data_IF_197137763032
#
_entry.id   IF_197137763032
#
_cell.length_a   1.000
_cell.length_b   1.000
_cell.length_c   1.000
_cell.angle_alpha   90.00
_cell.angle_beta   90.00
_cell.angle_gamma   90.00
#
_symmetry.space_group_name_H-M   'P 1'
#
loop_
_entity.id
_entity.type
_entity.pdbx_description
1 polymer ?
#
# COMPACT_ATOMS: atom_id res chain seq x y z
N UNK A 1 -2.30 1.22 7.62
CA UNK A 1 -1.65 0.55 9.09
C UNK A 1 -2.32 -0.98 9.38
N UNK A 2 -3.50 -1.04 9.34
CA UNK A 2 -4.05 -1.98 9.72
C UNK A 2 -4.50 -2.98 8.81
N UNK A 3 -4.72 -2.64 7.75
CA UNK A 3 -4.82 -3.68 6.58
C UNK A 3 -3.80 -4.60 6.14
N UNK A 4 -2.90 -3.69 6.15
CA UNK A 4 -1.70 -3.64 5.69
C UNK A 4 -1.12 -5.16 6.62
N UNK A 5 -1.38 -4.96 7.67
CA UNK A 5 -0.97 -5.98 8.60
C UNK A 5 -1.85 -7.49 8.88
N UNK A 6 -3.47 -6.82 8.66
CA UNK A 6 -3.98 -8.42 8.45
C UNK A 6 -3.28 -8.74 6.94
N UNK A 7 -3.00 -8.59 6.02
CA UNK A 7 -2.92 -8.80 4.74
C UNK A 7 -1.35 -9.45 5.15
N UNK A 8 -0.33 -9.08 5.49
CA UNK A 8 0.86 -9.61 6.12
C UNK A 8 0.96 -10.89 6.69
N UNK A 9 -0.51 -10.82 8.15
CA UNK A 9 -0.36 -12.10 8.99
C UNK A 9 -1.14 -13.32 7.95
N UNK A 10 -2.28 -13.38 7.00
CA UNK A 10 -2.44 -13.95 6.18
C UNK A 10 -1.47 -14.90 5.13
N UNK A 11 -0.72 -13.58 4.78
CA UNK A 11 0.34 -13.99 3.90
C UNK A 11 1.59 -15.10 4.63
N UNK A 12 1.81 -14.88 5.94
CA UNK A 12 2.73 -15.72 6.68
C UNK A 12 1.62 -16.65 6.75
N UNK A 13 0.33 -17.10 6.66
CA UNK A 13 0.03 -18.06 7.31
C UNK A 13 -0.12 -19.26 6.06
N UNK A 14 -0.41 -18.57 4.81
CA UNK A 14 -0.66 -19.43 3.47
C UNK A 14 0.96 -19.57 3.31
N UNK A 15 2.10 -18.98 3.33
CA UNK A 15 3.66 -19.26 2.95
C UNK A 15 3.68 -18.56 1.91
N UNK A 16 3.23 -17.46 1.49
CA UNK A 16 3.33 -16.97 -0.02
C UNK A 16 4.65 -16.39 0.17
N UNK A 17 4.67 -16.88 -1.33
CA UNK A 17 6.20 -16.73 -1.69
C UNK A 17 6.87 -15.31 -2.00
N UNK A 18 5.88 -14.45 -2.45
CA UNK A 18 6.60 -13.03 -2.75
C UNK A 18 6.38 -12.09 -1.01
N UNK A 19 5.75 -12.49 0.01
CA UNK A 19 5.64 -11.76 0.89
C UNK A 19 6.45 -10.77 1.05
N UNK A 20 8.04 -10.75 1.26
CA UNK A 20 8.67 -9.98 1.05
C UNK A 20 8.92 -8.93 0.24
N UNK A 21 8.32 -9.27 -0.97
CA UNK A 21 8.64 -7.18 -2.03
C UNK A 21 7.18 -6.79 -1.78
N UNK A 22 5.74 -7.72 -1.58
CA UNK A 22 5.07 -6.99 -0.86
C UNK A 22 5.10 -6.54 0.26
N UNK A 23 5.55 -6.55 1.13
CA UNK A 23 5.79 -5.90 2.74
C UNK A 23 6.58 -4.64 2.33
N UNK A 24 7.97 -4.50 1.18
CA UNK A 24 8.22 -3.74 0.96
C UNK A 24 7.39 -2.70 0.41
N UNK A 25 6.41 -3.02 -0.52
CA UNK A 25 5.46 -1.72 -1.17
C UNK A 25 4.61 -1.18 -0.41
N UNK A 26 4.22 -1.86 0.92
CA UNK A 26 3.34 -1.34 2.00
C UNK A 26 4.82 -0.04 2.61
N UNK A 27 5.29 -0.86 2.94
CA UNK A 27 6.26 0.01 3.65
C UNK A 27 6.14 1.54 2.88
N UNK A 28 6.97 1.38 2.11
CA UNK A 28 7.57 2.44 0.80
C UNK A 28 6.19 3.51 0.58
N UNK A 29 4.67 2.77 0.83
CA UNK A 29 3.68 3.70 0.50
C UNK A 29 3.41 4.56 1.88
N UNK A 30 3.47 3.75 3.32
CA UNK A 30 3.69 4.42 4.73
C UNK A 30 4.80 5.31 4.66
N UNK A 31 5.93 5.38 4.24
CA UNK A 31 7.33 6.29 4.23
C UNK A 31 6.76 7.59 3.29
N UNK A 32 6.16 7.31 2.13
CA UNK A 32 5.34 8.18 1.31
C UNK A 32 4.08 9.12 1.95
N UNK A 33 3.41 8.47 2.28
CA UNK A 33 2.20 9.10 3.36
C UNK A 33 2.90 9.94 4.96
N UNK A 34 4.20 9.52 5.23
CA UNK A 34 4.69 9.70 6.15
C UNK A 34 5.38 11.25 5.96
N UNK A 35 6.05 11.13 4.87
CA UNK A 35 6.71 12.27 4.01
C UNK A 35 5.74 13.53 4.21
N UNK A 36 4.50 13.94 3.70
CA UNK A 36 3.84 14.91 3.56
C UNK A 36 4.07 15.82 5.05
N UNK A 37 4.19 17.04 4.66
CA UNK A 37 4.43 17.94 5.75
C UNK A 37 2.60 18.32 5.70
N UNK A 38 2.26 18.51 6.78
CA UNK A 38 1.02 18.50 6.89
C UNK A 38 0.80 20.47 7.57
N UNK A 39 1.81 21.09 7.70
CA UNK A 39 2.03 22.53 8.03
C UNK A 39 2.40 22.79 6.31
N UNK A 40 2.99 22.57 5.49
CA UNK A 40 3.13 22.98 4.21
C UNK A 40 1.49 22.98 3.62
N UNK A 41 0.84 21.72 3.96
CA UNK A 41 -0.85 21.69 3.65
C UNK A 41 -1.27 23.26 3.68
N UNK A 42 -1.30 23.66 4.97
CA UNK A 42 -2.23 24.80 4.97
C UNK A 42 -1.77 25.92 4.33
N UNK A 43 -0.18 26.46 3.67
CA UNK A 43 -0.15 26.96 2.66
C UNK A 43 -0.85 27.14 1.05
N UNK A 44 -1.27 25.94 0.87
CA UNK A 44 -1.42 25.63 -1.02
C UNK A 44 -2.49 24.46 -0.91
N UNK A 45 -3.89 24.14 0.25
CA UNK A 45 -4.13 23.24 0.77
C UNK A 45 -4.73 22.26 -0.63
N UNK A 46 -5.48 23.06 -1.81
CA UNK A 46 -6.34 22.68 -3.01
C UNK A 46 -4.90 21.67 -3.22
N UNK A 47 -3.47 22.40 -4.18
CA UNK A 47 -2.85 22.09 -5.05
C UNK A 47 -2.24 20.49 -3.70
N UNK A 48 -1.84 20.59 -2.37
CA UNK A 48 -1.37 19.26 -1.64
C UNK A 48 -2.60 18.11 -1.46
N UNK A 49 -3.69 19.01 -1.33
CA UNK A 49 -5.15 17.79 -1.47
C UNK A 49 -5.12 17.39 -2.57
N UNK A 50 -4.90 17.36 -3.75
CA UNK A 50 -4.89 17.13 -5.23
C UNK A 50 -4.20 16.18 -5.37
N UNK A 51 -2.45 16.52 -4.99
CA UNK A 51 -1.44 15.60 -5.21
C UNK A 51 -1.57 14.21 -4.18
N UNK A 52 -1.65 14.53 -2.84
CA UNK A 52 -2.20 13.24 -2.27
C UNK A 52 -3.18 12.19 -2.52
N UNK A 53 -4.53 13.05 -3.18
CA UNK A 53 -5.51 12.04 -3.75
C UNK A 53 -5.00 11.18 -5.08
N UNK A 54 -4.47 11.71 -5.72
CA UNK A 54 -3.89 11.37 -7.22
C UNK A 54 -2.91 10.02 -6.51
N UNK A 55 -1.57 10.64 -5.71
CA UNK A 55 -0.87 9.68 -4.94
C UNK A 55 -1.82 8.20 -4.64
N UNK A 56 -2.61 8.65 -3.80
CA UNK A 56 -3.73 7.47 -2.77
C UNK A 56 -4.20 6.74 -3.69
N UNK A 57 -4.92 6.95 -4.93
CA UNK A 57 -5.83 6.70 -5.93
C UNK A 57 -4.69 5.91 -6.82
N UNK A 58 -3.78 6.22 -7.50
CA UNK A 58 -3.18 5.56 -8.15
C UNK A 58 -2.55 4.43 -7.42
N UNK A 59 -1.79 4.52 -6.31
CA UNK A 59 -1.01 3.51 -5.66
C UNK A 59 -2.20 2.64 -5.15
N UNK A 60 -3.42 2.98 -4.46
CA UNK A 60 -4.21 1.80 -3.96
C UNK A 60 -4.55 1.04 -5.44
N UNK A 61 -5.43 1.84 -6.50
CA UNK A 61 -5.38 0.69 -7.73
C UNK A 61 -4.83 -0.21 -8.46
N UNK A 62 -3.63 0.32 -8.45
CA UNK A 62 -2.50 -0.70 -9.17
C UNK A 62 -1.82 -1.62 -7.81
N UNK A 63 -1.93 -1.42 -6.80
CA UNK A 63 -1.66 -2.51 -5.48
C UNK A 63 -2.54 -3.50 -4.82
N UNK A 64 -3.82 -3.02 -5.14
CA UNK A 64 -4.82 -3.98 -4.87
C UNK A 64 -5.19 -4.87 -6.67
N UNK A 65 -5.04 -4.24 -7.45
CA UNK A 65 -5.80 -4.89 -8.51
C UNK A 65 -4.35 -5.72 -9.09
N UNK A 66 -2.90 -5.62 -8.73
CA UNK A 66 -2.25 -6.62 -9.28
C UNK A 66 -1.28 -6.85 -8.43
N UNK A 67 -1.12 -6.62 -7.24
CA UNK A 67 -0.48 -7.49 -5.91
C UNK A 67 -1.08 -8.16 -5.08
N UNK A 68 -2.62 -7.55 -4.53
CA UNK A 68 -3.34 -8.27 -3.67
C UNK A 68 -4.12 -9.34 -4.12
N UNK A 69 -4.31 -9.14 -5.36
CA UNK A 69 -5.17 -10.70 -6.26
C UNK A 69 -4.14 -11.65 -6.40
N UNK A 70 -2.53 -10.98 -6.27
CA UNK A 70 -1.77 -12.56 -6.32
C UNK A 70 -1.75 -13.47 -5.31
N UNK A 71 -1.96 -12.60 -3.65
CA UNK A 71 -1.88 -13.78 -2.68
C UNK A 71 -3.08 -14.64 -3.50
N UNK A 72 -4.12 -14.30 -3.84
CA UNK A 72 -5.64 -15.67 -3.84
C UNK A 72 -4.57 -16.71 -4.50
N UNK A 73 -3.90 -16.14 -5.61
CA UNK A 73 -2.99 -17.41 -6.65
C UNK A 73 -2.40 -18.36 -5.72
N UNK A 74 -1.39 -17.64 -4.95
CA UNK A 74 -0.80 -18.28 -3.85
C UNK A 74 -1.55 -19.75 -2.83
N UNK A 75 -2.87 -19.46 -3.14
CA UNK A 75 -3.49 -20.57 -2.47
C UNK A 75 -3.55 -21.66 -3.44
N UNK A 76 -3.64 -21.52 -5.09
CA UNK A 76 -3.11 -22.73 -5.62
C UNK A 76 -2.51 -23.11 -6.12
N UNK A 77 -1.07 -22.61 -6.16
CA UNK A 77 -0.16 -23.74 -5.93
C UNK A 77 0.57 -24.15 -4.32
N UNK A 78 -0.38 -24.29 -3.60
CA UNK A 78 -0.30 -25.12 -2.07
C UNK A 78 -0.39 -26.30 -2.73
#
# INVERSE_FOLDING_TARGET
>A
KYHFNHEQEYMKEIGYKKMFTHIIAHNNFIEKLDSYDFEEIDYNQTDALVDLLNFLYDWLVKHISKVDKEIAHGLEEK
#
